data_IF_622585290777
#
_entry.id   IF_622585290777
#
_cell.length_a   1.000
_cell.length_b   1.000
_cell.length_c   1.000
_cell.angle_alpha   90.00
_cell.angle_beta   90.00
_cell.angle_gamma   90.00
#
_symmetry.space_group_name_H-M   'P 1'
#
loop_
_entity.id
_entity.type
_entity.pdbx_description
1 polymer ?
#
# COMPACT_ATOMS: atom_id res chain seq x y z
N UNK A 1 -11.38 2.63 3.26
CA UNK A 1 -10.97 2.46 4.61
C UNK A 1 -11.57 3.65 5.58
N UNK A 2 -12.00 3.31 6.45
CA UNK A 2 -12.72 4.05 7.74
C UNK A 2 -10.97 4.63 8.82
N UNK A 3 -11.76 5.48 9.13
CA UNK A 3 -10.60 6.20 10.72
C UNK A 3 -9.93 4.86 11.58
N UNK A 4 -11.42 4.90 12.12
CA UNK A 4 -11.62 4.10 13.19
C UNK A 4 -10.95 2.36 12.55
N UNK A 5 -10.34 2.28 11.63
CA UNK A 5 -9.62 0.64 11.13
C UNK A 5 -8.49 1.10 11.03
N UNK A 6 -8.04 2.48 10.63
CA UNK A 6 -6.69 3.06 10.35
C UNK A 6 -6.54 3.14 11.73
N UNK A 7 -7.05 3.37 12.70
CA UNK A 7 -5.98 3.86 13.81
C UNK A 7 -6.08 1.94 14.73
N UNK A 8 -6.98 1.26 14.25
CA UNK A 8 -6.51 -0.27 14.89
C UNK A 8 -5.34 -0.90 14.46
N UNK A 9 -5.29 -0.86 13.46
CA UNK A 9 -3.97 -1.26 12.15
C UNK A 9 -2.60 -0.89 13.32
N UNK A 10 -2.86 1.14 12.88
CA UNK A 10 -1.33 1.73 13.51
C UNK A 10 -1.57 1.05 15.06
N UNK A 11 -2.78 1.05 15.91
CA UNK A 11 -2.09 0.55 17.60
C UNK A 11 -1.87 -0.88 17.51
N UNK A 12 -2.34 -1.73 16.77
CA UNK A 12 -1.94 -3.07 16.71
C UNK A 12 -0.44 -3.16 16.66
N UNK A 13 0.04 -1.91 15.13
CA UNK A 13 1.67 -1.93 14.81
C UNK A 13 2.49 -1.86 16.02
N UNK A 14 2.01 -0.61 16.89
CA UNK A 14 2.32 0.46 17.91
C UNK A 14 2.67 -1.37 18.80
N UNK A 15 1.61 -2.07 19.29
CA UNK A 15 1.91 -3.24 20.29
C UNK A 15 3.05 -3.88 19.39
N UNK A 16 2.53 -4.80 18.32
CA UNK A 16 3.62 -5.54 17.86
C UNK A 16 5.34 -5.52 17.27
N UNK A 17 5.26 -4.10 16.88
CA UNK A 17 6.83 -3.80 16.40
C UNK A 17 7.17 -2.99 17.85
N UNK A 18 6.80 -3.32 18.84
CA UNK A 18 7.29 -2.39 20.44
C UNK A 18 7.24 -0.98 19.56
N UNK A 19 6.72 -0.18 18.90
CA UNK A 19 7.24 0.80 18.74
C UNK A 19 6.57 2.34 19.76
N UNK A 20 7.59 3.08 20.26
CA UNK A 20 7.29 4.28 21.23
C UNK A 20 7.66 5.24 20.51
N UNK A 21 6.31 5.72 20.46
CA UNK A 21 6.01 7.16 19.72
C UNK A 21 5.16 8.17 20.11
N UNK A 22 5.76 8.69 20.40
CA UNK A 22 5.01 10.14 21.05
C UNK A 22 3.99 10.26 20.32
N UNK A 23 2.67 10.82 20.96
CA UNK A 23 1.17 11.53 20.32
C UNK A 23 1.21 12.13 19.07
N UNK A 24 2.34 12.88 19.02
CA UNK A 24 2.67 13.81 17.39
C UNK A 24 3.07 13.02 16.63
N UNK A 25 4.39 11.77 16.85
CA UNK A 25 4.43 10.96 15.94
C UNK A 25 3.75 10.28 15.31
N UNK A 26 2.54 9.62 16.54
CA UNK A 26 1.37 8.53 15.92
C UNK A 26 0.15 9.39 15.36
N UNK A 27 0.09 10.55 15.49
CA UNK A 27 -1.12 11.66 14.41
C UNK A 27 -0.45 11.23 13.56
N UNK A 28 0.70 11.79 13.29
CA UNK A 28 1.29 11.39 11.76
C UNK A 28 1.26 10.70 11.23
N UNK A 29 1.79 9.26 11.59
CA UNK A 29 1.57 8.08 11.44
C UNK A 29 0.42 7.48 10.94
N UNK A 30 -0.82 7.97 11.87
CA UNK A 30 -2.22 7.44 11.47
C UNK A 30 -2.69 8.30 9.74
N UNK A 31 -2.16 9.73 10.05
CA UNK A 31 -3.11 10.24 8.82
C UNK A 31 -2.25 9.54 7.32
N UNK A 32 -0.63 9.71 7.40
CA UNK A 32 -0.01 8.95 6.56
C UNK A 32 -0.68 7.97 6.47
N UNK A 33 -0.70 6.32 6.90
CA UNK A 33 -1.01 5.66 6.64
C UNK A 33 -2.47 5.37 6.01
N UNK A 34 -3.44 6.14 6.88
CA UNK A 34 -4.71 6.65 6.05
C UNK A 34 -5.06 6.94 5.06
N UNK A 35 -3.77 8.11 4.25
CA UNK A 35 -3.36 8.54 2.94
C UNK A 35 -3.23 7.32 1.87
N UNK A 36 -2.07 6.62 2.60
CA UNK A 36 -1.68 5.49 1.58
C UNK A 36 -2.24 4.64 1.30
N UNK A 37 -3.21 4.43 2.33
CA UNK A 37 -4.06 3.15 2.67
C UNK A 37 -5.17 3.88 0.88
N UNK A 38 -6.06 4.62 1.35
CA UNK A 38 -6.97 5.15 0.36
C UNK A 38 -6.27 5.15 -0.83
N UNK A 39 -4.75 6.02 -1.46
CA UNK A 39 -4.48 6.12 -2.83
C UNK A 39 -3.97 4.79 -3.13
N UNK A 40 -3.80 3.58 -2.75
CA UNK A 40 -3.69 2.07 -3.13
C UNK A 40 -5.37 1.41 -3.09
N UNK A 41 -5.99 1.76 -2.44
CA UNK A 41 -7.32 1.50 -2.44
C UNK A 41 -7.86 2.09 -4.07
N UNK A 42 -8.15 3.32 -3.97
CA UNK A 42 -8.24 3.83 -5.28
C UNK A 42 -7.63 3.44 -6.58
N UNK A 43 -6.50 3.30 -6.46
CA UNK A 43 -5.60 2.86 -7.21
C UNK A 43 -6.03 1.61 -7.90
N UNK A 44 -5.79 0.17 -6.55
CA UNK A 44 -6.54 -0.93 -7.33
C UNK A 44 -7.97 -0.97 -7.98
N UNK A 45 -9.03 -0.25 -7.55
CA UNK A 45 -9.73 0.21 -8.08
C UNK A 45 -10.16 0.33 -9.53
N UNK A 46 -9.00 1.71 -9.78
CA UNK A 46 -9.14 1.94 -11.43
C UNK A 46 -8.06 1.03 -12.49
N UNK A 47 -7.58 0.20 -11.15
CA UNK A 47 -6.79 -1.18 -11.95
C UNK A 47 -7.64 -1.96 -12.86
N UNK A 48 -8.81 -2.94 -11.53
CA UNK A 48 -9.54 -3.38 -11.87
C UNK A 48 -10.56 -2.96 -12.74
N UNK A 49 -11.00 -1.67 -13.00
CA UNK A 49 -11.71 -1.56 -14.23
C UNK A 49 -11.09 -1.40 -15.61
N UNK A 50 -10.03 -1.03 -15.36
CA UNK A 50 -9.14 -1.72 -16.64
C UNK A 50 -8.98 -2.77 -17.49
N UNK A 51 -8.77 -3.55 -16.30
CA UNK A 51 -8.47 -5.21 -16.70
C UNK A 51 -9.80 -5.51 -17.41
N UNK A 52 -11.11 -4.80 -16.65
CA UNK A 52 -12.61 -5.32 -16.82
C UNK A 52 -12.65 -4.87 -18.24
N UNK A 53 -12.32 -3.74 -18.94
CA UNK A 53 -12.30 -3.12 -20.20
C UNK A 53 -11.61 -3.78 -21.01
N UNK A 54 -9.62 -4.09 -20.69
CA UNK A 54 -9.48 -5.56 -21.36
C UNK A 54 -9.78 -6.08 -21.66
N UNK A 55 -10.39 -7.59 -20.74
CA UNK A 55 -10.96 -8.10 -21.52
C UNK A 55 -12.40 -7.98 -21.89
N UNK A 56 -13.19 -7.11 -21.88
CA UNK A 56 -14.15 -6.96 -22.62
C UNK A 56 -13.67 -6.56 -24.44
N UNK A 57 -12.33 -5.83 -24.89
CA UNK A 57 -11.74 -5.67 -25.73
C UNK A 57 -11.25 -7.25 -26.31
N UNK A 58 -10.67 -7.88 -25.64
CA UNK A 58 -10.53 -9.12 -25.71
C UNK A 58 -11.66 -10.00 -26.87
N UNK A 59 -12.67 -9.83 -25.78
CA UNK A 59 -13.41 -10.94 -25.69
C UNK A 59 -14.18 -10.25 -27.34
N UNK A 60 -14.18 -8.75 -27.76
CA UNK A 60 -14.47 -8.06 -29.10
C UNK A 60 -13.42 -8.45 -30.29
N UNK A 61 -12.57 -8.46 -30.19
CA UNK A 61 -11.35 -8.32 -31.02
C UNK A 61 -10.87 -6.89 -31.15
N UNK A 62 -11.07 -5.98 -30.55
CA UNK A 62 -10.69 -4.58 -30.30
C UNK A 62 -9.43 -4.39 -29.97
N UNK A 63 -8.22 -4.59 -31.11
CA UNK A 63 -6.90 -4.34 -31.15
C UNK A 63 -6.30 -2.89 -30.50
N UNK A 64 -7.16 -1.85 -31.42
CA UNK A 64 -6.82 -0.51 -31.13
C UNK A 64 -7.09 -0.29 -29.30
N UNK A 65 -8.39 -0.90 -28.84
CA UNK A 65 -8.76 -0.57 -27.69
C UNK A 65 -8.04 -1.70 -26.67
N UNK A 66 -7.60 -2.93 -26.91
CA UNK A 66 -6.50 -3.46 -26.18
C UNK A 66 -5.12 -2.84 -26.38
N UNK A 67 -4.87 -1.79 -27.40
CA UNK A 67 -3.20 -1.47 -27.08
C UNK A 67 -3.59 -0.22 -26.43
N UNK A 68 -4.68 0.34 -26.27
CA UNK A 68 -4.96 2.06 -25.72
C UNK A 68 -4.66 1.53 -24.11
N UNK A 69 -5.48 0.21 -23.50
CA UNK A 69 -6.01 -0.28 -22.13
C UNK A 69 -4.50 -0.94 -21.64
N UNK A 70 -3.63 -1.70 -22.12
CA UNK A 70 -2.30 -1.81 -22.08
C UNK A 70 -0.97 -0.91 -22.08
N UNK A 71 -1.15 0.29 -22.28
CA UNK A 71 -0.39 1.07 -22.11
C UNK A 71 -1.13 1.91 -20.82
N UNK A 72 -2.24 2.39 -20.71
CA UNK A 72 -3.05 2.40 -19.58
C UNK A 72 -2.52 1.38 -18.05
N UNK A 73 -2.78 0.55 -18.27
CA UNK A 73 -1.89 -0.94 -17.42
C UNK A 73 -0.19 -0.43 -16.92
N UNK A 74 0.48 0.06 -17.69
CA UNK A 74 1.71 0.33 -18.00
C UNK A 74 1.77 1.60 -17.29
N UNK A 75 1.27 2.37 -17.57
CA UNK A 75 1.48 4.07 -16.88
C UNK A 75 0.73 4.02 -15.34
N UNK A 76 -0.18 2.86 -15.25
CA UNK A 76 -0.68 2.47 -13.88
C UNK A 76 0.67 2.38 -12.80
N UNK A 77 1.00 1.42 -13.39
CA UNK A 77 2.31 0.30 -12.91
C UNK A 77 3.45 1.69 -12.72
N UNK A 78 3.71 2.30 -13.15
CA UNK A 78 4.32 3.81 -13.21
C UNK A 78 4.32 4.44 -12.11
N UNK A 79 2.82 4.79 -12.03
CA UNK A 79 2.67 6.11 -11.32
C UNK A 79 2.49 5.23 -9.73
N UNK A 80 2.26 3.53 -9.92
CA UNK A 80 2.45 2.94 -8.12
C UNK A 80 3.30 2.85 -7.63
N UNK A 81 4.47 2.56 -8.73
CA UNK A 81 5.85 2.69 -8.14
C UNK A 81 6.38 4.24 -7.25
N UNK A 82 6.27 5.32 -8.42
CA UNK A 82 6.28 6.65 -7.46
C UNK A 82 5.67 7.13 -6.66
N UNK A 83 4.09 6.51 -6.27
CA UNK A 83 3.46 6.75 -5.01
C UNK A 83 4.14 5.81 -4.55
N UNK A 84 4.31 4.49 -4.25
CA UNK A 84 5.40 4.03 -3.22
C UNK A 84 6.71 4.64 -2.46
N UNK A 85 7.04 5.19 -3.60
CA UNK A 85 8.73 5.89 -3.02
C UNK A 85 8.40 6.86 -2.51
N UNK A 86 7.24 7.75 -2.99
CA UNK A 86 6.75 9.17 -2.27
C UNK A 86 6.31 9.11 -0.64
N UNK A 87 5.73 7.92 -0.84
CA UNK A 87 4.84 7.12 0.61
C UNK A 87 6.28 6.94 1.46
N UNK A 88 6.89 6.28 1.49
CA UNK A 88 8.20 5.55 2.29
C UNK A 88 8.82 6.90 2.40
N UNK A 89 9.16 8.25 1.64
CA UNK A 89 10.09 9.29 1.80
C UNK A 89 9.34 10.29 2.84
N UNK A 90 7.70 10.22 3.00
CA UNK A 90 6.57 10.79 3.99
C UNK A 90 7.06 9.56 5.13
N UNK A 91 7.23 8.34 5.34
CA UNK A 91 6.90 7.75 6.29
C UNK A 91 8.48 7.65 7.09
N UNK A 92 9.64 8.37 6.21
CA UNK A 92 11.04 8.18 6.76
C UNK A 92 11.29 9.93 7.48
N UNK A 93 10.56 10.84 6.73
CA UNK A 93 9.95 12.08 7.91
C UNK A 93 9.39 12.19 9.21
N UNK A 94 8.78 10.87 9.48
CA UNK A 94 7.93 10.97 10.39
C UNK A 94 8.44 10.00 11.50
N UNK A 95 9.06 8.87 11.44
CA UNK A 95 9.75 7.54 12.26
C UNK A 95 11.35 8.19 12.20
N UNK A 96 11.66 7.85 13.39
CA UNK A 96 13.06 7.28 13.47
C UNK A 96 13.53 6.61 13.32
N UNK A 97 15.20 6.35 12.70
CA UNK A 97 15.65 5.32 12.07
C UNK A 97 15.27 4.14 12.36
N UNK A 98 15.62 3.79 14.31
CA UNK A 98 15.17 2.40 15.19
C UNK A 98 13.48 2.26 14.92
N UNK A 99 12.45 2.96 15.05
CA UNK A 99 11.35 2.97 14.83
C UNK A 99 11.05 1.79 13.29
N UNK A 100 11.67 2.49 12.36
CA UNK A 100 11.48 1.72 11.30
C UNK A 100 11.84 0.44 10.69
N UNK A 101 13.02 0.65 11.45
CA UNK A 101 13.79 -1.02 11.58
C UNK A 101 13.15 -1.59 12.37
N UNK A 102 11.98 -1.67 13.12
CA UNK A 102 11.27 -2.17 13.66
C UNK A 102 9.99 -2.66 12.97
N UNK A 103 9.37 -1.82 12.72
CA UNK A 103 8.18 -1.63 11.45
C UNK A 103 8.99 -3.08 10.48
N UNK A 104 10.22 -2.51 9.79
CA UNK A 104 10.18 -3.39 9.00
C UNK A 104 10.88 -5.28 9.21
N UNK A 105 11.25 -5.09 10.24
CA UNK A 105 11.85 -6.42 11.09
C UNK A 105 9.96 -7.50 10.86
N UNK A 106 9.03 -6.38 11.65
CA UNK A 106 7.98 -7.11 12.27
C UNK A 106 7.24 -7.38 10.58
N UNK A 107 7.53 -6.60 9.97
CA UNK A 107 6.95 -6.82 8.64
C UNK A 107 7.34 -8.23 7.59
N UNK A 108 8.59 -8.34 7.91
CA UNK A 108 9.57 -9.39 7.10
C UNK A 108 9.13 -10.85 8.40
N UNK A 109 8.62 -10.47 9.21
CA UNK A 109 8.74 -11.77 10.35
C UNK A 109 6.97 -12.14 9.80
N UNK A 110 6.09 -11.13 9.56
CA UNK A 110 4.80 -11.51 9.29
C UNK A 110 4.40 -12.26 7.88
N UNK A 111 5.53 -12.10 6.81
CA UNK A 111 5.58 -12.19 5.68
C UNK A 111 6.08 -13.75 5.62
N UNK A 112 6.85 -14.04 6.21
CA UNK A 112 7.55 -15.47 6.90
C UNK A 112 6.39 -16.40 6.87
N UNK A 113 6.14 -16.00 8.25
CA UNK A 113 4.75 -16.52 8.67
C UNK A 113 3.32 -17.05 7.95
N UNK A 114 3.16 -16.00 6.97
CA UNK A 114 2.06 -16.00 6.40
C UNK A 114 2.64 -16.53 4.72
N UNK A 115 3.95 -16.78 4.33
CA UNK A 115 4.68 -17.24 2.82
C UNK A 115 4.32 -16.40 2.22
N UNK A 116 4.58 -15.16 2.30
CA UNK A 116 4.10 -13.97 0.92
C UNK A 116 5.60 -13.74 1.29
N UNK A 117 5.74 -12.82 -0.42
CA UNK A 117 7.26 -12.79 -0.75
C UNK A 117 7.48 -11.44 0.13
N UNK A 118 8.63 -10.93 0.76
CA UNK A 118 8.94 -10.34 1.54
C UNK A 118 9.35 -8.63 0.27
N UNK A 119 9.27 -9.00 -1.22
CA UNK A 119 9.40 -8.06 -1.65
C UNK A 119 8.44 -7.18 -2.29
N UNK A 120 6.84 -7.32 -1.21
CA UNK A 120 6.01 -6.85 -1.29
C UNK A 120 5.68 -6.00 0.20
N UNK A 121 6.58 -5.59 0.79
CA UNK A 121 7.17 -5.12 2.23
C UNK A 121 6.11 -3.80 2.38
N UNK A 122 5.82 -3.12 1.34
CA UNK A 122 5.08 -2.02 1.73
C UNK A 122 3.52 -2.41 1.48
N UNK A 123 3.24 -3.07 0.51
CA UNK A 123 2.17 -3.25 0.33
C UNK A 123 1.66 -4.57 1.48
N UNK A 124 2.65 -5.10 2.22
CA UNK A 124 2.32 -6.03 3.72
C UNK A 124 2.17 -5.19 4.51
N UNK A 125 2.51 -4.09 5.08
CA UNK A 125 3.00 -3.09 5.38
C UNK A 125 1.32 -2.72 5.33
N UNK A 126 0.61 -1.93 4.00
CA UNK A 126 -0.71 -1.84 3.90
C UNK A 126 -1.66 -2.96 3.98
N UNK A 127 -1.26 -4.25 4.35
CA UNK A 127 -1.94 -5.71 3.77
C UNK A 127 -3.12 -5.98 5.32
N UNK A 128 -2.94 -5.27 6.40
CA UNK A 128 -2.69 -5.20 7.54
C UNK A 128 -4.59 -4.47 7.78
N UNK A 129 -4.93 -3.81 5.81
CA UNK A 129 -6.51 -3.41 5.81
C UNK A 129 -7.67 -4.34 5.27
N UNK A 130 -6.87 -5.59 4.79
CA UNK A 130 -7.74 -6.78 4.34
C UNK A 130 -8.33 -7.67 4.84
N UNK A 131 -7.71 -8.07 5.93
CA UNK A 131 -8.45 -8.94 6.93
C UNK A 131 -9.58 -8.45 7.92
#
# INVERSE_FOLDING_TARGET
>A
MTQARTDAIVDSWKVKANLNLSADEEQKFKEWFHGAAERLSARRQAGREVVTQLQAAVESNDTAKQAELLQKIREGFRQLSEGREKALDEFDKILKPEQRARIVVHAVQQAKESGRPVEHLLDSLLHATEN
#
